data_IF_733749700882
#
_entry.id   IF_733749700882
#
_cell.length_a   1.000
_cell.length_b   1.000
_cell.length_c   1.000
_cell.angle_alpha   90.00
_cell.angle_beta   90.00
_cell.angle_gamma   90.00
#
_symmetry.space_group_name_H-M   'P 1'
#
loop_
_entity.id
_entity.type
_entity.pdbx_description
1 polymer ?
#
# COMPACT_ATOMS: atom_id res chain seq x y z
N UNK A 1 7.29 -4.31 20.59
CA UNK A 1 6.33 -3.64 19.49
C UNK A 1 6.93 -3.18 18.86
N UNK A 2 6.48 -2.76 17.44
CA UNK A 2 7.47 -2.03 16.57
C UNK A 2 7.57 -0.87 16.80
N UNK A 3 8.74 -0.38 16.28
CA UNK A 3 9.05 0.85 16.94
C UNK A 3 9.54 2.09 16.13
N UNK A 4 9.45 1.55 15.12
CA UNK A 4 9.81 2.68 14.07
C UNK A 4 8.86 2.32 12.58
N UNK A 5 7.86 3.24 12.42
CA UNK A 5 7.19 2.76 11.30
C UNK A 5 6.97 4.38 10.19
N UNK A 6 6.84 4.01 8.89
CA UNK A 6 7.02 4.55 7.85
C UNK A 6 5.59 4.67 7.27
N UNK A 7 4.57 5.49 7.79
CA UNK A 7 3.05 5.65 7.35
C UNK A 7 3.09 6.40 6.01
N UNK A 8 2.37 5.82 4.94
CA UNK A 8 2.09 6.20 3.83
C UNK A 8 1.31 6.64 2.88
N UNK A 9 0.82 7.71 2.21
CA UNK A 9 -0.55 8.08 1.36
C UNK A 9 -0.32 8.80 0.93
N UNK A 10 -1.39 8.77 -0.85
CA UNK A 10 -0.90 10.42 -1.75
C UNK A 10 -1.17 11.63 -0.69
N UNK A 11 -1.09 11.50 0.16
CA UNK A 11 -1.40 12.96 1.24
C UNK A 11 -0.55 13.02 2.05
N UNK A 12 0.48 12.04 2.65
CA UNK A 12 1.26 12.01 3.63
C UNK A 12 1.07 12.79 4.63
N UNK A 13 1.42 13.40 5.40
CA UNK A 13 1.35 14.42 6.63
C UNK A 13 0.01 15.05 6.46
N UNK A 14 -0.35 15.29 5.28
CA UNK A 14 -1.80 16.13 5.49
C UNK A 14 -2.92 15.19 5.08
N UNK A 15 -3.08 14.26 5.15
CA UNK A 15 -4.26 13.22 5.54
C UNK A 15 -5.09 13.47 6.51
N UNK A 16 -6.19 13.60 6.71
CA UNK A 16 -6.75 13.98 7.81
C UNK A 16 -6.64 12.99 8.75
N UNK A 17 -6.57 12.84 10.19
CA UNK A 17 -6.21 12.48 11.19
C UNK A 17 -4.60 12.05 11.29
N UNK A 18 -4.23 12.43 10.33
CA UNK A 18 -2.35 11.57 10.52
C UNK A 18 -1.58 12.58 12.10
N UNK A 19 -1.45 13.74 11.64
CA UNK A 19 -0.44 14.18 12.46
C UNK A 19 -1.68 13.75 14.09
N UNK A 20 -2.74 13.59 14.30
CA UNK A 20 -3.28 13.00 15.54
C UNK A 20 -2.65 11.21 15.75
N UNK A 21 -2.77 10.40 14.65
CA UNK A 21 -2.40 9.15 14.77
C UNK A 21 -1.09 8.67 15.02
N UNK A 22 -0.16 9.44 14.25
CA UNK A 22 1.02 10.31 14.81
C UNK A 22 1.85 10.06 16.02
N UNK A 23 0.95 11.32 16.65
CA UNK A 23 1.10 11.12 18.17
C UNK A 23 0.30 10.36 18.71
N UNK A 24 -0.69 9.58 18.90
CA UNK A 24 -1.02 8.29 19.39
C UNK A 24 0.38 7.13 19.82
N UNK A 25 0.46 6.91 18.49
CA UNK A 25 1.97 6.53 18.24
C UNK A 25 2.97 6.79 18.76
N UNK A 26 3.69 7.58 18.96
CA UNK A 26 4.63 8.75 19.51
C UNK A 26 4.66 8.25 21.03
N UNK A 27 3.49 8.31 21.60
CA UNK A 27 2.81 8.29 22.90
C UNK A 27 3.09 6.91 23.68
N UNK A 28 3.07 5.89 22.77
CA UNK A 28 3.27 4.67 23.00
C UNK A 28 4.52 4.07 22.63
N UNK A 29 5.41 4.97 22.38
CA UNK A 29 6.87 5.19 22.13
C UNK A 29 7.31 4.31 21.04
N UNK A 30 6.49 4.62 19.57
CA UNK A 30 7.07 4.59 18.43
C UNK A 30 7.57 5.63 17.56
N UNK A 31 8.19 6.02 16.64
CA UNK A 31 9.12 6.95 15.56
C UNK A 31 8.15 6.84 14.53
N UNK A 32 7.66 7.65 13.99
CA UNK A 32 6.67 7.98 13.51
C UNK A 32 6.81 8.43 11.49
N UNK A 33 7.32 7.95 11.09
CA UNK A 33 7.55 9.05 9.45
C UNK A 33 6.08 9.13 8.91
N UNK A 34 5.49 9.96 8.40
CA UNK A 34 4.43 10.32 7.93
C UNK A 34 5.16 10.30 6.24
N UNK A 35 4.59 9.74 5.11
CA UNK A 35 4.96 9.65 3.55
C UNK A 35 4.31 9.86 2.86
N UNK A 36 4.25 11.05 2.05
CA UNK A 36 3.65 11.40 0.82
C UNK A 36 4.40 10.97 -0.04
N UNK A 37 2.98 9.27 -0.64
CA UNK A 37 3.82 8.41 -2.02
C UNK A 37 2.78 8.11 -2.25
N UNK A 38 2.52 8.19 -3.62
CA UNK A 38 1.89 7.05 -4.64
C UNK A 38 2.67 5.84 -4.60
N UNK A 39 2.44 4.96 -4.25
CA UNK A 39 3.36 3.00 -4.45
C UNK A 39 2.94 2.90 -5.38
N UNK A 40 2.08 3.51 -5.91
CA UNK A 40 1.44 3.07 -7.39
C UNK A 40 3.00 3.44 -8.37
N UNK A 41 3.55 4.72 -8.13
CA UNK A 41 4.28 5.33 -8.43
C UNK A 41 5.61 4.94 -8.15
N UNK A 42 6.75 3.73 -9.24
CA UNK A 42 7.83 2.98 -8.89
C UNK A 42 9.04 3.77 -8.62
N UNK A 43 9.03 5.29 -8.85
CA UNK A 43 10.23 5.84 -8.69
C UNK A 43 10.19 6.78 -7.34
N UNK A 44 8.86 7.38 -7.27
CA UNK A 44 8.59 7.67 -5.88
C UNK A 44 8.78 6.84 -4.61
N UNK A 45 8.17 5.31 -4.59
CA UNK A 45 8.58 4.42 -4.39
C UNK A 45 9.83 3.99 -3.82
N UNK A 46 10.63 3.97 -4.62
CA UNK A 46 11.94 3.70 -4.12
C UNK A 46 12.70 4.84 -3.57
N UNK A 47 12.77 6.03 -3.83
CA UNK A 47 13.03 6.90 -2.94
C UNK A 47 12.76 6.75 -1.64
N UNK A 48 11.21 6.61 -1.56
CA UNK A 48 10.77 6.53 -0.23
C UNK A 48 11.29 4.96 0.74
N UNK A 49 11.91 4.12 -0.27
CA UNK A 49 12.63 3.03 0.56
C UNK A 49 13.88 3.81 1.16
N UNK A 50 14.74 4.44 -0.02
CA UNK A 50 15.80 5.07 0.18
C UNK A 50 16.12 5.51 1.21
N UNK A 51 15.12 5.93 1.54
CA UNK A 51 14.91 7.01 2.81
C UNK A 51 14.56 6.79 4.68
N UNK A 52 14.91 4.95 3.98
CA UNK A 52 14.85 3.87 5.52
C UNK A 52 15.95 4.06 6.17
N UNK A 53 16.11 4.30 7.31
CA UNK A 53 17.38 4.24 8.02
C UNK A 53 17.88 3.15 8.49
N UNK A 54 19.20 3.05 7.61
CA UNK A 54 20.39 2.09 7.79
C UNK A 54 20.39 0.68 9.13
N UNK A 55 19.97 2.35 9.68
CA UNK A 55 20.12 1.78 11.13
C UNK A 55 19.21 0.93 11.95
N UNK A 56 17.79 1.55 11.89
CA UNK A 56 16.35 0.13 11.59
C UNK A 56 16.07 0.06 10.06
N UNK A 57 16.64 -1.17 9.63
CA UNK A 57 16.37 -1.41 7.96
C UNK A 57 14.75 -2.21 8.27
N UNK A 58 14.16 -1.62 6.78
CA UNK A 58 13.30 -2.09 6.80
C UNK A 58 13.03 -3.83 7.13
N UNK A 59 11.96 -4.15 8.06
CA UNK A 59 12.19 -5.46 8.49
C UNK A 59 10.77 -6.12 7.78
N UNK A 60 9.74 -5.39 7.85
CA UNK A 60 8.11 -5.39 7.23
C UNK A 60 7.51 -4.27 6.39
N UNK A 61 7.09 -5.28 5.27
CA UNK A 61 5.85 -4.29 4.58
C UNK A 61 4.34 -4.71 4.57
N UNK A 62 3.52 -3.79 5.37
CA UNK A 62 2.41 -4.22 5.20
C UNK A 62 1.34 -3.51 4.02
N UNK A 63 0.88 -3.99 3.12
CA UNK A 63 0.15 -3.05 2.01
C UNK A 63 -0.97 -3.27 1.87
N UNK A 64 -2.07 -1.89 2.75
CA UNK A 64 -3.18 -1.48 2.75
C UNK A 64 -3.49 -0.81 2.09
N UNK A 65 -2.63 -0.76 0.93
CA UNK A 65 -3.35 0.88 0.05
C UNK A 65 -4.86 0.47 -0.85
N UNK A 66 -5.63 0.96 -1.58
CA UNK A 66 -6.50 0.42 -2.07
C UNK A 66 -7.76 1.47 -2.14
N UNK A 67 -7.84 1.43 -3.80
CA UNK A 67 -9.17 2.37 -4.47
C UNK A 67 -10.01 1.39 -4.47
N UNK A 68 -11.88 1.36 -4.44
CA UNK A 68 -12.58 1.22 -4.64
C UNK A 68 -13.57 2.32 -5.62
N UNK A 69 -13.97 1.83 -6.61
CA UNK A 69 -14.69 2.19 -7.53
C UNK A 69 -15.47 1.15 -8.74
N UNK A 70 -17.03 1.10 -7.62
CA UNK A 70 -18.17 -0.11 -8.32
C UNK A 70 -18.72 0.43 -9.51
N UNK A 71 -18.91 -0.63 -10.09
CA UNK A 71 -19.67 -0.68 -12.00
C UNK A 71 -19.70 -2.05 -11.92
N UNK A 72 -20.95 -1.79 -12.87
CA UNK A 72 -21.33 -2.98 -14.09
C UNK A 72 -20.08 -3.37 -14.82
N UNK A 73 -19.94 -4.43 -15.60
CA UNK A 73 -18.73 -4.37 -16.71
C UNK A 73 -18.77 -3.55 -17.36
N UNK A 74 -20.34 -3.72 -18.06
CA UNK A 74 -20.80 -2.66 -18.92
C UNK A 74 -20.43 -0.91 -19.03
N UNK A 75 -20.11 -0.86 -17.53
CA UNK A 75 -19.88 0.85 -17.42
C UNK A 75 -18.62 1.06 -17.20
N UNK A 76 -18.03 -0.08 -16.65
CA UNK A 76 -16.20 -0.22 -16.78
C UNK A 76 -15.37 0.30 -18.17
N UNK A 77 -15.06 1.28 -17.23
CA UNK A 77 -13.95 2.23 -18.95
C UNK A 77 -12.23 1.47 -18.47
N UNK A 78 -11.51 1.27 -19.16
CA UNK A 78 -9.78 0.98 -18.73
C UNK A 78 -10.02 1.48 -18.14
N UNK A 79 -9.80 3.32 -18.27
CA UNK A 79 -9.61 4.36 -16.86
C UNK A 79 -10.22 4.10 -15.46
N UNK A 80 -11.00 3.43 -15.40
CA UNK A 80 -12.06 3.17 -13.89
C UNK A 80 -11.48 1.97 -13.85
N UNK A 81 -10.67 0.79 -14.34
CA UNK A 81 -10.27 -0.32 -14.05
C UNK A 81 -9.01 0.16 -13.86
N UNK A 82 -7.55 0.65 -14.37
CA UNK A 82 -6.70 1.21 -13.93
C UNK A 82 -6.92 1.82 -12.75
N UNK A 83 -7.15 2.55 -12.40
CA UNK A 83 -7.23 3.40 -11.52
C UNK A 83 -7.35 2.36 -10.18
N UNK A 84 -8.08 1.05 -9.95
CA UNK A 84 -8.35 0.32 -9.15
C UNK A 84 -7.59 -0.53 -9.20
N UNK A 85 -6.46 -0.90 -9.98
CA UNK A 85 -5.74 -2.01 -9.91
C UNK A 85 -4.30 -1.03 -9.15
N UNK A 86 -4.10 0.13 -9.84
CA UNK A 86 -2.84 0.75 -9.90
C UNK A 86 -2.12 0.93 -8.68
N UNK A 87 -3.09 1.15 -7.30
CA UNK A 87 -2.89 0.77 -5.87
C UNK A 87 -2.46 -0.56 -5.24
N UNK A 88 -2.93 -1.13 -5.69
CA UNK A 88 -3.06 -2.76 -5.12
C UNK A 88 -2.32 -4.13 -6.27
N UNK A 89 -2.37 -3.97 -7.68
CA UNK A 89 -1.65 -4.60 -8.24
C UNK A 89 0.02 -4.22 -8.78
N UNK A 90 -0.37 -3.24 -9.38
CA UNK A 90 0.71 -2.35 -9.75
C UNK A 90 1.76 -2.37 -8.42
N UNK A 91 1.27 -1.60 -7.58
CA UNK A 91 1.69 -0.81 -5.96
C UNK A 91 2.12 -2.39 -5.25
N UNK A 92 1.39 -3.77 -5.64
CA UNK A 92 2.36 -4.99 -5.17
C UNK A 92 3.56 -5.31 -5.84
N UNK A 93 3.86 -5.35 -7.08
CA UNK A 93 4.35 -5.70 -7.99
C UNK A 93 6.00 -4.58 -7.61
N UNK A 94 5.19 -3.02 -7.66
CA UNK A 94 6.61 -2.85 -7.33
C UNK A 94 7.38 -2.69 -5.93
N UNK A 95 6.61 -3.00 -5.12
CA UNK A 95 7.06 -3.24 -3.45
C UNK A 95 8.05 -4.43 -3.52
N UNK A 96 7.34 -5.71 -4.34
CA UNK A 96 8.05 -7.29 -4.49
C UNK A 96 9.63 -6.65 -4.98
N UNK A 97 9.69 -6.20 -6.14
CA UNK A 97 10.91 -5.59 -6.59
C UNK A 97 11.60 -4.63 -6.29
N UNK A 98 11.15 -3.71 -5.83
CA UNK A 98 11.84 -3.03 -5.31
C UNK A 98 12.55 -3.43 -3.56
N UNK A 99 11.56 -4.27 -3.08
CA UNK A 99 12.26 -4.22 -1.40
C UNK A 99 12.95 -6.00 -1.85
N UNK A 100 13.26 -6.59 -2.79
CA UNK A 100 13.96 -7.84 -2.44
C UNK A 100 15.56 -7.13 -3.02
N UNK A 101 15.44 -6.32 -3.62
CA UNK A 101 16.66 -5.61 -4.00
C UNK A 101 17.34 -4.67 -3.11
N UNK A 102 16.41 -3.86 -2.45
CA UNK A 102 16.57 -2.84 -1.02
C UNK A 102 16.59 -3.63 -0.04
N UNK A 103 15.97 -4.46 0.28
CA UNK A 103 15.51 -5.04 1.92
C UNK A 103 15.74 -6.63 2.17
N UNK A 104 17.14 -6.79 1.96
CA UNK A 104 17.17 -8.02 2.36
C UNK A 104 17.15 -8.64 3.33
N UNK A 105 16.64 -7.67 4.93
CA UNK A 105 16.25 -8.33 5.92
C UNK A 105 14.80 -8.41 6.28
N UNK A 106 14.12 -7.83 5.39
CA UNK A 106 12.35 -7.98 5.03
C UNK A 106 12.31 -9.24 5.60
N UNK A 107 11.37 -9.65 6.70
CA UNK A 107 10.94 -10.95 7.59
C UNK A 107 9.16 -11.02 7.02
N UNK A 108 8.55 -10.08 6.40
CA UNK A 108 7.05 -10.36 6.59
C UNK A 108 6.39 -9.19 5.33
N UNK A 109 5.76 -9.93 4.62
CA UNK A 109 5.12 -8.87 3.42
C UNK A 109 4.07 -9.49 3.29
N UNK A 110 2.82 -8.98 4.07
CA UNK A 110 1.20 -8.68 3.89
C UNK A 110 0.70 -7.84 2.83
N UNK A 111 0.08 -8.81 1.90
CA UNK A 111 -0.61 -8.28 0.76
C UNK A 111 -2.72 -7.96 1.73
N UNK A 112 -3.34 -6.89 1.88
CA UNK A 112 -4.36 -6.76 2.43
C UNK A 112 -5.02 -6.90 1.06
N UNK A 113 -5.82 -8.85 0.94
CA UNK A 113 -6.76 -8.66 -0.46
C UNK A 113 -8.35 -8.48 0.27
N UNK A 114 -9.22 -9.03 -0.41
CA UNK A 114 -10.72 -9.32 -0.27
C UNK A 114 -11.07 -10.59 -0.63
N UNK A 115 -12.38 -11.22 0.14
CA UNK A 115 -12.95 -12.13 -0.06
C UNK A 115 -14.06 -11.78 -1.64
N UNK A 116 -13.90 -10.90 -1.86
CA UNK A 116 -14.63 -10.36 -3.29
C UNK A 116 -13.94 -11.02 -4.64
N UNK A 117 -12.89 -11.46 -4.30
CA UNK A 117 -11.92 -12.59 -5.36
C UNK A 117 -13.14 -13.68 -5.57
N UNK A 118 -13.65 -14.40 -4.41
CA UNK A 118 -13.63 -15.71 -4.34
C UNK A 118 -15.67 -15.54 -4.09
N UNK A 119 -16.25 -14.29 -3.93
CA UNK A 119 -17.88 -14.64 -2.97
C UNK A 119 -17.98 -13.31 -4.00
N UNK A 120 -19.26 -13.55 -4.57
CA UNK A 120 -19.84 -12.92 -5.84
C UNK A 120 -20.27 -11.48 -5.06
N UNK A 121 -19.71 -10.21 -5.75
CA UNK A 121 -20.20 -9.04 -5.24
C UNK A 121 -20.50 -8.33 -6.35
N UNK A 122 -21.52 -7.97 -7.04
CA UNK A 122 -21.96 -7.93 -8.63
C UNK A 122 -21.30 -6.36 -8.35
N UNK A 123 -20.92 -5.85 -9.43
CA UNK A 123 -20.25 -4.25 -9.45
C UNK A 123 -18.83 -4.44 -9.21
N UNK A 124 -18.48 -5.17 -8.80
CA UNK A 124 -16.39 -5.25 -8.12
C UNK A 124 -15.58 -5.92 -8.99
N UNK A 125 -16.08 -5.90 -10.27
CA UNK A 125 -15.10 -7.08 -11.15
C UNK A 125 -13.31 -6.12 -11.74
N UNK A 126 -13.25 -5.10 -11.67
CA UNK A 126 -11.83 -4.09 -11.19
C UNK A 126 -11.43 -4.51 -9.93
N UNK A 127 -12.47 -4.35 -9.06
CA UNK A 127 -11.41 -4.64 -7.20
C UNK A 127 -11.58 -6.31 -6.85
N UNK A 128 -12.18 -7.19 -7.58
CA UNK A 128 -12.09 -8.54 -7.73
C UNK A 128 -10.78 -8.73 -8.50
N UNK A 129 -10.60 -8.26 -9.45
CA UNK A 129 -9.37 -8.29 -10.41
C UNK A 129 -7.89 -7.82 -9.62
N UNK A 130 -8.07 -6.30 -8.85
CA UNK A 130 -7.17 -6.11 -8.22
C UNK A 130 -6.60 -7.11 -7.09
N UNK A 131 -7.92 -7.73 -6.66
CA UNK A 131 -7.32 -8.53 -5.11
C UNK A 131 -7.03 -10.10 -5.35
N UNK A 132 -7.16 -10.85 -6.32
CA UNK A 132 -6.93 -12.05 -6.34
C UNK A 132 -5.83 -11.67 -7.21
N UNK A 133 -4.99 -10.48 -7.79
CA UNK A 133 -3.16 -10.65 -7.95
C UNK A 133 -2.78 -10.62 -6.93
N UNK A 134 -3.15 -10.16 -5.68
CA UNK A 134 -2.24 -10.04 -4.79
C UNK A 134 -2.39 -11.51 -3.75
N UNK A 135 -3.52 -12.34 -4.24
CA UNK A 135 -3.58 -13.74 -3.46
C UNK A 135 -2.83 -14.82 -4.74
N UNK A 136 -2.43 -14.58 -5.41
CA UNK A 136 -1.48 -15.41 -6.44
C UNK A 136 0.16 -14.93 -5.94
#
# INVERSE_FOLDING_TARGET
GVRHLVLTSRRGPDAPGAAELSAELAELGAEVTLAACDVADRQALGDLLDAVDPAHPLTAVVHAAGLVDDGLIASLTPRRFDAVLAPKADAAWHLHELTAERAPQLKAFVLFSSTTGFLDNAGQANYAAANVFLDA
#
